data_IF_232348325457
#
_entry.id   IF_232348325457
#
_cell.length_a   1.000
_cell.length_b   1.000
_cell.length_c   1.000
_cell.angle_alpha   90.00
_cell.angle_beta   90.00
_cell.angle_gamma   90.00
#
_symmetry.space_group_name_H-M   'P 1'
#
loop_
_entity.id
_entity.type
_entity.pdbx_description
1 polymer ?
#
# COMPACT_ATOMS: atom_id res chain seq x y z
N UNK A 1 6.49 21.73 1.25
CA UNK A 1 5.28 20.78 0.51
C UNK A 1 4.38 20.56 1.68
N UNK A 2 3.40 20.47 1.00
CA UNK A 2 2.23 19.57 2.41
C UNK A 2 2.01 18.51 1.56
N UNK A 3 2.70 17.46 1.79
CA UNK A 3 1.85 16.15 1.27
C UNK A 3 0.72 15.61 1.96
N UNK A 4 -0.37 14.97 1.35
CA UNK A 4 -1.57 14.31 1.32
C UNK A 4 -1.84 13.21 1.27
N UNK A 5 -2.47 12.30 1.76
CA UNK A 5 -2.91 10.51 1.76
C UNK A 5 -3.87 10.54 1.46
N UNK A 6 -4.61 9.76 0.18
CA UNK A 6 -5.95 9.98 0.20
C UNK A 6 -5.19 8.12 -0.08
N UNK A 7 -6.41 7.35 0.42
CA UNK A 7 -6.54 5.76 0.48
C UNK A 7 -7.78 5.59 -0.67
N UNK A 8 -7.83 4.26 -1.27
CA UNK A 8 -8.93 4.27 -2.61
C UNK A 8 -9.75 2.80 -1.60
N UNK A 9 -10.86 2.61 -2.35
CA UNK A 9 -11.56 1.85 -1.10
C UNK A 9 -11.10 0.41 -1.36
N UNK A 10 -10.97 0.62 -2.56
CA UNK A 10 -10.15 -1.18 -2.92
C UNK A 10 -9.07 -1.50 -1.90
N UNK A 11 -8.07 -0.62 -1.76
CA UNK A 11 -6.82 -0.69 -0.76
C UNK A 11 -7.17 -0.64 0.33
N UNK A 12 -8.21 0.09 0.88
CA UNK A 12 -8.67 0.08 2.48
C UNK A 12 -9.37 -1.27 2.50
N UNK A 13 -10.13 -2.15 1.82
CA UNK A 13 -10.51 -3.67 1.56
C UNK A 13 -9.34 -4.33 1.56
N UNK A 14 -8.18 -4.01 0.51
CA UNK A 14 -7.09 -5.01 0.84
C UNK A 14 -6.73 -5.11 2.59
N UNK A 15 -6.20 -3.63 2.71
CA UNK A 15 -5.72 -3.99 4.42
C UNK A 15 -6.65 -4.57 5.40
N UNK A 16 -8.13 -4.50 5.36
CA UNK A 16 -8.82 -5.01 6.15
C UNK A 16 -8.61 -6.41 6.09
N UNK A 17 -9.00 -7.10 4.69
CA UNK A 17 -8.50 -8.59 4.46
C UNK A 17 -7.06 -9.29 4.94
N UNK A 18 -6.15 -8.59 4.86
CA UNK A 18 -5.03 -8.73 5.41
C UNK A 18 -4.69 -8.70 6.70
N UNK A 19 -5.53 -8.00 7.18
CA UNK A 19 -5.52 -7.41 9.01
C UNK A 19 -6.99 -8.87 9.43
N UNK A 20 -7.45 -9.21 8.99
CA UNK A 20 -8.23 -10.51 9.29
C UNK A 20 -7.74 -11.32 9.16
N UNK A 21 -7.04 -12.09 7.88
CA UNK A 21 -5.82 -13.16 7.85
C UNK A 21 -4.89 -13.35 9.36
N UNK A 22 -4.55 -12.06 9.34
CA UNK A 22 -3.21 -11.81 10.39
C UNK A 22 -3.70 -12.83 11.65
N UNK A 23 -5.17 -12.03 12.34
CA UNK A 23 -5.51 -12.40 13.49
C UNK A 23 -6.42 -13.86 13.34
N UNK A 24 -6.94 -14.25 12.64
CA UNK A 24 -6.78 -15.57 12.76
C UNK A 24 -6.31 -16.92 12.50
N UNK A 25 -4.59 -16.46 12.36
CA UNK A 25 -3.70 -17.21 12.46
C UNK A 25 -2.69 -16.96 13.81
N UNK A 26 -2.82 -15.46 14.48
CA UNK A 26 -2.71 -15.24 15.68
C UNK A 26 -3.27 -14.10 16.04
N UNK A 27 -4.08 -14.19 17.37
CA UNK A 27 -4.31 -12.49 17.87
C UNK A 27 -3.21 -11.43 17.67
N UNK A 28 -3.88 -10.82 17.47
CA UNK A 28 -2.98 -9.21 17.55
C UNK A 28 -1.91 -8.96 16.87
N UNK A 29 -1.68 -9.52 15.63
CA UNK A 29 -0.85 -9.50 14.80
C UNK A 29 -1.25 -8.63 13.47
N UNK A 30 -2.55 -8.70 13.25
CA UNK A 30 -3.39 -7.59 12.60
C UNK A 30 -3.17 -6.69 12.75
N UNK A 31 -2.89 -6.21 14.12
CA UNK A 31 -3.09 -4.63 14.63
C UNK A 31 -2.06 -4.37 14.11
N UNK A 32 -0.51 -5.38 14.39
CA UNK A 32 1.21 -5.09 14.22
C UNK A 32 0.93 -4.60 12.68
N UNK A 33 0.09 -5.46 11.81
CA UNK A 33 0.17 -5.32 10.31
C UNK A 33 -0.34 -3.67 9.88
N UNK A 34 -1.42 -3.42 10.79
CA UNK A 34 -2.05 -1.93 10.76
C UNK A 34 -0.62 -1.26 10.96
N UNK A 35 -0.02 -1.01 12.13
CA UNK A 35 0.95 -0.56 12.25
C UNK A 35 1.83 -0.17 11.93
N UNK A 36 2.47 -1.62 10.99
CA UNK A 36 3.41 -1.04 9.97
C UNK A 36 3.29 -0.39 8.84
N UNK A 37 1.45 -0.53 8.04
CA UNK A 37 0.89 0.81 7.11
C UNK A 37 1.09 1.88 7.48
N UNK A 38 0.90 2.28 8.93
CA UNK A 38 0.81 3.84 9.65
C UNK A 38 2.04 4.38 9.32
N UNK A 39 3.08 3.47 9.42
CA UNK A 39 4.70 3.64 9.58
C UNK A 39 4.69 3.74 8.65
N UNK A 40 4.43 3.12 7.50
CA UNK A 40 4.84 3.54 5.66
C UNK A 40 4.15 4.58 5.22
N UNK A 41 2.89 4.76 5.90
CA UNK A 41 1.87 6.27 5.20
C UNK A 41 2.81 7.54 6.00
N UNK A 42 3.49 7.42 7.30
CA UNK A 42 4.36 8.55 7.79
C UNK A 42 5.50 8.67 7.17
N UNK A 43 6.22 7.86 6.11
CA UNK A 43 7.55 7.72 5.59
C UNK A 43 7.04 8.60 3.82
N UNK A 44 5.91 8.35 3.48
CA UNK A 44 5.19 8.98 2.47
C UNK A 44 4.82 10.53 2.64
N UNK A 45 4.42 10.67 3.49
CA UNK A 45 4.37 11.98 3.93
C UNK A 45 5.27 13.06 4.08
N UNK A 46 6.89 12.17 4.38
CA UNK A 46 7.69 12.65 4.59
C UNK A 46 8.72 13.05 3.16
N UNK A 47 8.64 11.90 2.37
CA UNK A 47 8.99 12.32 0.94
C UNK A 47 8.96 11.01 0.17
N UNK A 48 7.33 11.27 -0.61
CA UNK A 48 7.01 9.95 -1.12
C UNK A 48 8.00 10.03 -2.91
N UNK A 49 8.73 11.18 -3.38
CA UNK A 49 9.42 10.66 -4.03
C UNK A 49 10.97 10.14 -3.85
N UNK A 50 11.20 9.85 -2.05
CA UNK A 50 12.11 8.53 -2.29
C UNK A 50 12.05 7.39 -2.74
N UNK A 51 10.45 7.13 -2.67
CA UNK A 51 10.60 5.58 -3.21
C UNK A 51 10.05 5.08 -4.92
N UNK A 52 10.88 4.21 -5.24
CA UNK A 52 11.21 4.59 -6.44
C UNK A 52 10.42 3.87 -7.61
N UNK A 53 10.23 4.20 -8.57
CA UNK A 53 9.06 3.60 -9.47
C UNK A 53 8.92 2.53 -9.44
N UNK A 54 8.32 1.57 -9.37
CA UNK A 54 8.07 0.28 -10.46
C UNK A 54 7.42 -0.14 -11.43
N UNK A 55 6.58 1.11 -12.05
CA UNK A 55 6.34 1.33 -13.24
C UNK A 55 5.74 2.31 -13.82
N UNK A 56 6.10 3.17 -14.65
CA UNK A 56 5.98 4.50 -14.95
C UNK A 56 5.62 5.04 -14.02
N UNK A 57 4.31 5.69 -13.80
CA UNK A 57 4.44 6.78 -12.29
C UNK A 57 3.80 5.96 -11.08
N UNK A 58 3.44 4.36 -11.34
CA UNK A 58 2.98 4.14 -10.10
C UNK A 58 4.56 3.58 -9.05
N UNK A 59 4.47 3.91 -8.12
CA UNK A 59 5.99 3.57 -6.69
C UNK A 59 5.00 2.42 -5.93
N UNK A 60 6.15 1.97 -4.98
CA UNK A 60 5.66 1.13 -3.83
C UNK A 60 6.53 1.45 -3.21
N UNK A 61 6.22 0.89 -2.01
CA UNK A 61 6.75 0.84 -0.24
C UNK A 61 6.84 -0.70 0.16
N UNK A 62 7.44 -1.26 0.73
CA UNK A 62 7.49 -2.46 1.62
C UNK A 62 6.35 -2.04 2.65
N UNK A 63 5.80 -2.91 3.20
CA UNK A 63 5.28 -2.84 4.73
C UNK A 63 5.96 -3.51 5.82
N UNK A 64 7.21 -3.60 5.65
CA UNK A 64 8.37 -4.23 6.68
C UNK A 64 7.75 -4.09 7.75
N UNK A 65 7.46 -5.51 8.57
CA UNK A 65 8.74 -6.86 8.27
C UNK A 65 7.82 -7.43 7.75
N UNK A 66 6.39 -7.28 6.73
CA UNK A 66 5.36 -8.14 5.94
C UNK A 66 5.68 -7.89 5.07
N UNK A 67 5.21 -9.42 3.80
CA UNK A 67 5.78 -9.23 2.56
C UNK A 67 4.73 -8.78 2.22
N UNK A 68 4.40 -7.52 2.31
CA UNK A 68 3.27 -6.87 1.63
C UNK A 68 4.23 -5.67 1.20
N UNK A 69 3.40 -5.06 -0.28
CA UNK A 69 3.79 -4.02 -0.91
C UNK A 69 2.82 -2.97 -0.96
N UNK A 70 2.91 -1.59 -1.23
CA UNK A 70 1.59 -0.41 -0.83
C UNK A 70 1.94 -0.27 -1.92
N UNK A 71 1.28 0.24 -3.16
CA UNK A 71 1.63 0.82 -4.62
C UNK A 71 0.71 1.84 -4.42
N UNK A 72 1.23 3.26 -5.02
CA UNK A 72 0.79 4.34 -4.84
C UNK A 72 0.99 5.21 -6.36
N UNK A 73 0.43 6.28 -6.37
CA UNK A 73 0.47 7.48 -7.59
C UNK A 73 0.50 8.61 -7.02
N UNK A 74 1.23 9.32 -7.38
CA UNK A 74 1.61 11.43 -7.01
C UNK A 74 0.49 11.93 -8.23
N UNK A 75 -0.41 12.86 -7.67
CA UNK A 75 -1.43 13.69 -8.56
C UNK A 75 -0.78 15.09 -7.59
N UNK A 76 0.27 15.42 -7.98
CA UNK A 76 0.47 17.29 -7.53
C UNK A 76 0.90 17.31 -6.02
N UNK A 77 0.25 16.91 -5.19
CA UNK A 77 0.66 17.18 -3.94
C UNK A 77 -0.09 15.89 -3.01
N UNK A 78 -0.58 15.00 -3.83
CA UNK A 78 -1.74 14.04 -3.07
C UNK A 78 -1.61 12.50 -3.74
N UNK A 79 -0.83 12.01 -2.68
CA UNK A 79 -0.75 10.72 -2.75
C UNK A 79 -1.97 9.55 -2.66
N UNK A 80 -2.18 8.82 -3.39
CA UNK A 80 -2.90 8.06 -4.19
C UNK A 80 -2.78 6.07 -3.63
N UNK A 81 -3.11 5.63 -2.45
CA UNK A 81 -2.92 4.37 -2.19
C UNK A 81 -3.91 3.64 -2.97
N UNK A 82 -3.43 3.10 -3.83
CA UNK A 82 -4.49 2.53 -4.80
C UNK A 82 -4.86 1.02 -4.64
N UNK A 83 -3.84 0.09 -4.01
CA UNK A 83 -3.14 -1.43 -4.16
C UNK A 83 -2.36 -1.84 -2.76
N UNK A 84 -2.73 -2.56 -2.24
CA UNK A 84 -1.85 -3.14 -1.53
C UNK A 84 -1.75 -4.84 -1.43
N UNK A 85 -0.39 -5.65 -1.71
CA UNK A 85 -0.28 -6.69 -2.52
C UNK A 85 0.90 -7.49 -1.42
N UNK A 86 0.63 -8.75 -1.41
CA UNK A 86 1.90 -9.90 -1.33
C UNK A 86 2.45 -9.50 -2.55
N UNK A 87 3.71 -9.75 -1.90
CA UNK A 87 5.36 -9.63 -3.25
C UNK A 87 4.94 -10.55 -3.57
N UNK A 88 4.11 -11.87 -3.53
CA UNK A 88 4.18 -13.24 -4.68
C UNK A 88 3.10 -13.00 -5.27
N UNK A 89 2.06 -11.63 -5.52
CA UNK A 89 1.36 -11.81 -6.44
C UNK A 89 1.83 -11.31 -7.77
N UNK A 90 1.07 -12.66 -8.29
CA UNK A 90 1.72 -12.00 -10.20
C UNK A 90 1.31 -10.53 -10.63
N UNK A 91 2.43 -10.70 -12.16
CA UNK A 91 2.31 -9.98 -12.62
C UNK A 91 0.50 -9.45 -12.94
N UNK A 92 0.05 -10.12 -13.45
CA UNK A 92 -0.79 -10.38 -14.45
C UNK A 92 -1.99 -9.85 -13.21
N UNK A 93 -2.18 -10.28 -11.94
CA UNK A 93 -3.07 -9.09 -10.74
C UNK A 93 -2.71 -8.14 -10.65
N UNK A 94 -1.36 -7.68 -10.73
CA UNK A 94 -1.39 -6.24 -10.63
C UNK A 94 -1.80 -5.41 -11.97
N UNK A 95 -1.47 -6.12 -12.82
CA UNK A 95 -2.18 -5.65 -13.58
C UNK A 95 -3.63 -5.02 -14.24
N UNK A 96 -4.19 -5.80 -13.72
CA UNK A 96 -6.02 -5.97 -13.52
C UNK A 96 -5.92 -4.85 -12.49
N UNK A 97 -5.59 -5.01 -11.25
CA UNK A 97 -5.98 -3.68 -10.42
C UNK A 97 -5.50 -2.58 -10.76
N UNK A 98 -4.12 -2.12 -11.78
CA UNK A 98 -3.91 -1.35 -11.94
C UNK A 98 -4.95 -0.59 -13.23
N UNK A 99 -5.67 -1.63 -14.04
CA UNK A 99 -6.52 -1.04 -14.75
C UNK A 99 -8.02 -0.83 -14.66
N UNK A 100 -8.45 -1.34 -12.91
CA UNK A 100 -9.58 -0.97 -12.18
C UNK A 100 -9.16 0.96 -11.98
N UNK A 101 -8.00 1.37 -12.08
CA UNK A 101 -8.30 2.81 -11.56
C UNK A 101 -8.05 3.76 -12.74
N UNK A 102 -7.90 3.00 -14.13
CA UNK A 102 -7.67 3.71 -15.12
C UNK A 102 -9.09 4.15 -16.00
#
# INVERSE_FOLDING_TARGET
MAWTIEVTEDAFEDAILIHNWYNEQQIGVGEKFLSALETAKSKLLSNPLAFGAWKKDIRRIILTPFAYKMYFQIFGEKIIIFLIAHERRSNQYLKRRIQKIR
#
